data_IF_214979970947
#
_entry.id   IF_214979970947
#
_cell.length_a   1.000
_cell.length_b   1.000
_cell.length_c   1.000
_cell.angle_alpha   90.00
_cell.angle_beta   90.00
_cell.angle_gamma   90.00
#
_symmetry.space_group_name_H-M   'P 1'
#
loop_
_entity.id
_entity.type
_entity.pdbx_description
1 polymer ?
#
# COMPACT_ATOMS: atom_id res chain seq x y z
N UNK A 1 -7.16 19.33 -12.70
CA UNK A 1 -7.11 18.20 -11.72
C UNK A 1 -5.37 18.25 -12.00
N UNK A 2 -4.66 18.35 -10.87
CA UNK A 2 -3.24 18.34 -10.70
C UNK A 2 -3.04 16.89 -10.75
N UNK A 3 -2.22 16.08 -11.88
CA UNK A 3 -1.59 14.78 -12.05
C UNK A 3 -0.16 14.54 -10.75
N UNK A 4 -0.97 14.51 -9.83
CA UNK A 4 0.05 13.73 -8.64
C UNK A 4 1.50 12.89 -9.95
N UNK A 5 2.55 12.60 -9.97
CA UNK A 5 3.22 12.05 -11.08
C UNK A 5 3.92 11.41 -9.40
N UNK A 6 4.06 10.34 -9.09
CA UNK A 6 4.45 9.65 -8.44
C UNK A 6 6.12 9.43 -8.58
N UNK A 7 6.83 9.11 -7.77
CA UNK A 7 8.34 8.93 -8.40
C UNK A 7 8.99 7.18 -8.46
N UNK A 8 7.57 6.28 -7.80
CA UNK A 8 7.73 5.01 -7.28
C UNK A 8 6.03 4.56 -7.41
N UNK A 9 5.69 3.30 -7.69
CA UNK A 9 4.24 2.66 -7.69
C UNK A 9 4.46 2.30 -5.89
N UNK A 10 3.08 2.10 -5.89
CA UNK A 10 2.68 1.50 -4.51
C UNK A 10 3.66 0.36 -4.33
N UNK A 11 3.18 -0.63 -4.92
CA UNK A 11 4.04 -2.10 -4.96
C UNK A 11 5.13 -1.68 -4.67
N UNK A 12 6.26 -0.97 -5.55
CA UNK A 12 7.63 -0.84 -5.30
C UNK A 12 8.14 -0.25 -4.01
N UNK A 13 6.91 0.82 -3.45
CA UNK A 13 7.33 1.52 -2.56
C UNK A 13 7.47 0.39 -0.91
N UNK A 14 6.08 -0.09 -1.02
CA UNK A 14 5.49 -1.43 0.10
C UNK A 14 6.34 -2.12 0.11
N UNK A 15 7.19 -2.75 -1.03
CA UNK A 15 8.36 -3.73 -1.02
C UNK A 15 9.61 -3.03 -0.17
N UNK A 16 9.84 -2.06 -0.05
CA UNK A 16 10.77 -1.42 1.12
C UNK A 16 10.70 -1.64 2.26
N UNK A 17 9.53 -1.48 2.30
CA UNK A 17 8.79 -1.34 4.16
C UNK A 17 9.00 -2.74 4.51
N UNK A 18 9.42 -3.98 4.06
CA UNK A 18 8.96 -5.00 4.57
C UNK A 18 10.23 -4.91 6.63
N UNK A 19 10.83 -4.61 6.62
CA UNK A 19 11.69 -4.87 7.37
C UNK A 19 11.20 -3.87 8.82
N UNK A 20 10.14 -2.76 8.51
CA UNK A 20 9.69 -1.90 9.39
C UNK A 20 9.14 -2.92 10.54
N UNK A 21 8.99 -1.97 11.75
CA UNK A 21 8.40 -3.23 12.96
C UNK A 21 7.12 -2.39 13.48
N UNK A 22 6.31 -1.90 12.43
CA UNK A 22 4.97 -0.84 12.58
C UNK A 22 3.94 -1.34 11.35
N UNK A 23 2.65 -1.03 11.69
CA UNK A 23 1.66 -1.89 11.19
C UNK A 23 1.88 -1.44 9.66
N UNK A 24 2.89 -1.04 9.08
CA UNK A 24 2.92 -1.15 7.29
C UNK A 24 4.04 -1.63 7.18
N UNK A 25 5.41 -2.49 8.07
CA UNK A 25 6.15 -3.43 7.96
C UNK A 25 5.16 -5.02 7.74
N UNK A 26 4.19 -4.89 8.99
CA UNK A 26 3.42 -6.19 9.02
C UNK A 26 2.58 -6.45 7.68
N UNK A 27 1.81 -5.37 7.57
CA UNK A 27 1.23 -4.93 6.24
C UNK A 27 1.76 -5.39 5.04
N UNK A 28 3.26 -5.19 4.96
CA UNK A 28 4.18 -5.43 3.93
C UNK A 28 4.58 -6.29 3.79
N UNK A 29 4.92 -7.65 5.16
CA UNK A 29 5.34 -8.78 4.81
C UNK A 29 4.53 -9.59 4.45
N UNK A 30 3.06 -9.18 5.36
CA UNK A 30 1.91 -9.90 4.71
C UNK A 30 1.24 -9.85 3.46
N UNK A 31 1.32 -8.76 2.78
CA UNK A 31 1.20 -8.56 1.08
C UNK A 31 2.40 -9.84 0.38
N UNK A 32 3.44 -9.60 1.04
CA UNK A 32 4.57 -10.29 -0.04
C UNK A 32 4.76 -11.46 0.30
N UNK A 33 4.04 -12.11 1.30
CA UNK A 33 3.95 -13.47 1.79
C UNK A 33 2.84 -14.07 0.49
N UNK A 34 2.05 -13.71 -0.52
CA UNK A 34 1.37 -13.94 -1.60
C UNK A 34 1.74 -13.88 -2.85
N UNK A 35 1.57 -14.71 -4.05
CA UNK A 35 1.85 -14.13 -5.00
C UNK A 35 0.87 -13.49 -5.90
N UNK A 36 -0.72 -13.12 -4.98
CA UNK A 36 -1.86 -13.00 -6.05
C UNK A 36 -1.88 -11.07 -5.90
N UNK A 37 -1.30 -10.40 -4.65
CA UNK A 37 -1.19 -9.08 -4.74
C UNK A 37 -0.56 -7.91 -5.95
N UNK A 38 -1.07 -7.39 -6.03
CA UNK A 38 -1.49 -6.08 -6.84
C UNK A 38 -0.27 -5.29 -7.09
N UNK A 39 -0.12 -5.61 -8.06
CA UNK A 39 1.34 -5.19 -9.02
C UNK A 39 1.21 -3.97 -10.15
N UNK A 40 2.29 -3.22 -10.41
CA UNK A 40 2.89 -2.22 -10.76
C UNK A 40 1.62 -0.79 -10.58
N UNK A 41 1.38 0.04 -11.48
CA UNK A 41 0.11 1.17 -10.78
C UNK A 41 -0.73 0.68 -10.44
N UNK A 42 -1.22 0.26 -9.59
CA UNK A 42 -2.46 -0.22 -8.99
C UNK A 42 -2.95 0.89 -8.08
N UNK A 43 -4.16 1.59 -8.30
CA UNK A 43 -4.75 2.60 -7.41
C UNK A 43 -5.13 1.75 -6.28
N UNK A 44 -5.32 3.03 -5.03
CA UNK A 44 -5.61 2.09 -3.48
C UNK A 44 -6.85 1.79 -3.80
N UNK A 45 -7.82 1.84 -4.47
CA UNK A 45 -9.41 0.76 -4.51
C UNK A 45 -8.94 -0.42 -4.76
N UNK A 46 -8.17 -0.60 -5.80
CA UNK A 46 -7.50 -2.24 -6.13
C UNK A 46 -6.99 -2.92 -5.16
N UNK A 47 -6.20 -1.85 -4.25
CA UNK A 47 -5.26 -2.60 -2.87
C UNK A 47 -6.27 -2.76 -1.73
N UNK A 48 -7.56 -1.97 -1.79
CA UNK A 48 -8.59 -1.76 -0.93
C UNK A 48 -9.19 -3.29 -0.98
N UNK A 49 -10.00 -3.33 -2.21
CA UNK A 49 -10.16 -5.01 -2.66
C UNK A 49 -9.45 -6.19 -2.17
N UNK A 50 -8.31 -5.74 -2.14
CA UNK A 50 -7.04 -7.27 -2.28
C UNK A 50 -7.52 -7.61 -0.57
N UNK A 51 -7.16 -6.06 0.02
CA UNK A 51 -7.27 -6.78 1.53
C UNK A 51 -9.00 -7.26 1.84
N UNK A 52 -9.94 -6.88 1.16
CA UNK A 52 -10.75 -7.47 1.67
C UNK A 52 -11.14 -8.69 1.01
N UNK A 53 -10.71 -9.09 -0.06
CA UNK A 53 -10.89 -10.20 -0.36
C UNK A 53 -10.12 -11.53 0.46
N UNK A 54 -8.50 -10.95 1.01
CA UNK A 54 -7.72 -11.53 1.70
C UNK A 54 -8.19 -11.55 3.43
N UNK A 55 -8.85 -10.94 3.76
CA UNK A 55 -9.44 -10.64 5.03
C UNK A 55 -10.73 -11.39 5.66
N UNK A 56 -11.81 -11.44 4.16
CA UNK A 56 -13.04 -11.94 4.14
C UNK A 56 -13.76 -10.68 4.63
N UNK A 57 -13.54 -9.62 5.60
CA UNK A 57 -14.46 -8.90 6.54
C UNK A 57 -13.93 -7.26 5.95
N UNK A 58 -15.04 -6.37 6.30
CA UNK A 58 -14.57 -5.11 5.65
C UNK A 58 -13.92 -4.49 7.16
N UNK A 59 -14.01 -5.17 8.48
CA UNK A 59 -13.62 -4.87 9.53
C UNK A 59 -11.80 -5.34 10.03
N UNK A 60 -11.33 -5.78 8.81
CA UNK A 60 -10.10 -6.24 8.85
C UNK A 60 -8.75 -5.07 9.35
N UNK A 61 -8.28 -5.37 10.48
CA UNK A 61 -7.46 -4.27 10.80
C UNK A 61 -6.02 -4.32 9.07
N UNK A 62 -6.15 -4.96 8.34
CA UNK A 62 -5.74 -4.51 7.28
C UNK A 62 -6.26 -3.30 6.69
N UNK A 63 -7.00 -2.58 6.55
CA UNK A 63 -7.46 -1.41 6.34
C UNK A 63 -6.69 -0.35 6.57
N UNK A 64 -6.40 -0.35 8.24
CA UNK A 64 -5.98 0.64 8.60
C UNK A 64 -3.96 0.99 8.12
N UNK A 65 -4.03 -0.46 8.19
CA UNK A 65 -2.32 -0.72 7.75
C UNK A 65 -2.69 0.14 6.29
N UNK A 66 -3.56 -0.70 5.72
CA UNK A 66 -3.60 -0.11 3.84
C UNK A 66 -3.50 1.43 3.72
N UNK A 67 -4.39 1.95 4.78
CA UNK A 67 -4.46 3.18 5.18
C UNK A 67 -3.31 4.29 5.10
N UNK A 68 -2.91 3.74 6.57
CA UNK A 68 -1.38 4.30 6.93
C UNK A 68 -0.16 4.17 5.94
N UNK A 69 -0.06 2.76 5.29
CA UNK A 69 1.10 2.61 3.82
C UNK A 69 0.74 3.64 3.02
N UNK A 70 -0.64 3.71 2.42
CA UNK A 70 -1.02 4.59 1.34
C UNK A 70 -0.89 6.38 1.51
N UNK A 71 -1.27 6.34 2.62
CA UNK A 71 -0.79 8.46 2.88
C UNK A 71 0.94 7.91 3.28
N UNK A 72 1.69 7.24 3.83
CA UNK A 72 2.77 7.02 3.90
C UNK A 72 3.61 7.15 2.12
N UNK A 73 2.79 6.51 1.71
CA UNK A 73 3.24 6.11 0.03
C UNK A 73 3.20 7.90 -0.40
N UNK A 74 1.82 8.34 0.09
CA UNK A 74 1.63 9.24 -0.81
C UNK A 74 2.21 10.81 -0.52
N UNK A 75 3.13 10.93 0.75
CA UNK A 75 3.81 11.83 0.96
C UNK A 75 5.42 11.56 0.82
N UNK A 76 5.81 10.21 0.94
CA UNK A 76 7.25 10.10 0.44
C UNK A 76 7.28 9.92 -1.45
N UNK A 77 7.07 9.34 -1.93
CA UNK A 77 6.92 9.31 -3.22
C UNK A 77 6.00 9.85 -4.57
N UNK A 78 4.59 10.64 -4.01
CA UNK A 78 4.01 11.45 -4.52
C UNK A 78 4.19 12.68 -3.92
N UNK A 79 5.08 13.67 -3.95
CA UNK A 79 5.68 14.62 -3.46
C UNK A 79 5.27 15.82 -4.28
N UNK A 80 4.47 17.17 -3.70
CA UNK A 80 4.28 18.11 -5.11
C UNK A 80 5.50 18.59 -5.20
N UNK A 81 5.72 19.12 -6.22
CA UNK A 81 6.96 19.70 -6.73
C UNK A 81 7.79 20.52 -5.87
N UNK A 82 8.73 20.20 -5.14
CA UNK A 82 9.76 21.03 -4.72
C UNK A 82 10.16 21.83 -5.84
#
# INVERSE_FOLDING_TARGET
>A
MSNRQCACTFSTWLRRQIHRDDIIGDFAQDTFSTSDRPRGNAGYKVWRNFVLVKSGSIYSPGFEALDAAWAAYQRECCSPNR
#
